data_IF_527972313330
#
_entry.id   IF_527972313330
#
_cell.length_a   1.000
_cell.length_b   1.000
_cell.length_c   1.000
_cell.angle_alpha   90.00
_cell.angle_beta   90.00
_cell.angle_gamma   90.00
#
_symmetry.space_group_name_H-M   'P 1'
#
loop_
_entity.id
_entity.type
_entity.pdbx_description
1 polymer ?
#
# COMPACT_ATOMS: atom_id res chain seq x y z
N UNK A 1 -57.62 35.07 1.92
CA UNK A 1 -58.02 34.15 2.88
C UNK A 1 -58.69 33.32 1.92
N UNK A 2 -58.21 32.10 1.46
CA UNK A 2 -58.82 31.00 1.14
C UNK A 2 -57.89 30.00 1.16
N UNK A 3 -58.36 28.98 2.21
CA UNK A 3 -57.64 27.55 2.12
C UNK A 3 -58.00 26.22 1.21
N UNK A 4 -57.20 25.92 0.79
CA UNK A 4 -57.32 24.51 0.10
C UNK A 4 -57.84 23.40 1.12
N UNK A 5 -58.21 22.59 0.77
CA UNK A 5 -58.62 21.53 1.20
C UNK A 5 -57.44 20.55 1.89
N UNK A 6 -57.78 19.51 2.65
CA UNK A 6 -56.61 18.86 3.43
C UNK A 6 -57.12 17.56 2.60
N UNK A 7 -56.48 16.07 1.84
CA UNK A 7 -56.81 15.01 1.75
C UNK A 7 -57.20 14.29 3.04
N UNK A 8 -58.39 13.30 2.61
CA UNK A 8 -58.96 12.18 3.93
C UNK A 8 -58.18 11.18 3.65
N UNK A 9 -58.39 10.11 4.53
CA UNK A 9 -57.52 9.40 5.72
C UNK A 9 -57.42 8.30 4.52
N UNK A 10 -57.86 7.99 3.31
CA UNK A 10 -58.12 6.77 2.52
C UNK A 10 -56.99 7.18 1.78
N UNK A 11 -56.19 7.99 1.21
CA UNK A 11 -55.19 8.11 0.59
C UNK A 11 -53.38 7.95 1.59
N UNK A 12 -53.88 7.49 2.49
CA UNK A 12 -52.88 7.06 3.62
C UNK A 12 -52.43 5.54 3.36
N UNK A 13 -53.08 4.85 2.51
CA UNK A 13 -52.78 2.67 3.13
C UNK A 13 -52.13 2.80 1.60
N UNK A 14 -51.57 2.93 0.74
CA UNK A 14 -50.45 2.53 -0.25
C UNK A 14 -49.00 2.98 -0.10
N UNK A 15 -48.61 2.92 1.08
CA UNK A 15 -47.38 3.03 1.23
C UNK A 15 -46.94 2.10 2.38
N UNK A 16 -47.68 0.71 2.94
CA UNK A 16 -46.92 -0.34 4.10
C UNK A 16 -45.58 -0.16 3.95
N UNK A 17 -44.60 0.41 4.08
CA UNK A 17 -43.30 0.09 3.95
C UNK A 17 -43.12 -1.51 4.72
N UNK A 18 -42.18 -2.17 3.50
CA UNK A 18 -41.62 -3.11 4.21
C UNK A 18 -40.77 -3.22 5.79
N UNK A 19 -41.61 -3.33 6.60
CA UNK A 19 -40.61 -3.39 7.85
C UNK A 19 -39.12 -3.84 7.61
N UNK A 20 -38.20 -2.83 8.01
CA UNK A 20 -36.70 -3.03 7.82
C UNK A 20 -36.89 -4.17 9.26
N UNK A 21 -36.54 -5.55 8.69
CA UNK A 21 -36.19 -6.25 9.24
C UNK A 21 -34.73 -6.31 10.08
N UNK A 22 -34.69 -5.83 11.44
CA UNK A 22 -33.38 -5.46 11.79
C UNK A 22 -32.33 -7.00 12.08
N UNK A 23 -32.95 -7.98 12.11
CA UNK A 23 -32.19 -9.38 11.96
C UNK A 23 -31.60 -9.68 10.81
N UNK A 24 -31.86 -8.73 9.28
CA UNK A 24 -31.34 -9.06 7.77
C UNK A 24 -30.47 -7.74 7.82
N UNK A 25 -29.09 -7.66 8.12
CA UNK A 25 -27.92 -7.23 7.63
C UNK A 25 -26.99 -6.74 9.24
N UNK A 26 -26.83 -7.63 9.99
CA UNK A 26 -25.77 -8.19 10.25
C UNK A 26 -25.10 -8.60 9.36
N UNK A 27 -24.20 -7.91 9.05
CA UNK A 27 -22.57 -8.28 7.95
C UNK A 27 -22.30 -9.22 8.67
N UNK A 28 -22.60 -10.68 8.17
CA UNK A 28 -22.01 -12.16 7.87
C UNK A 28 -20.75 -12.12 9.19
N UNK A 29 -20.45 -11.92 9.77
CA UNK A 29 -19.15 -11.69 10.59
C UNK A 29 -18.38 -13.20 10.36
N UNK A 30 -18.73 -14.27 9.40
CA UNK A 30 -18.28 -14.93 8.79
C UNK A 30 -16.74 -14.67 8.19
N UNK A 31 -15.57 -15.69 7.93
CA UNK A 31 -14.59 -15.40 7.22
C UNK A 31 -14.52 -15.19 6.07
N UNK A 32 -14.13 -13.82 5.47
CA UNK A 32 -14.31 -13.96 4.00
C UNK A 32 -13.69 -15.38 3.61
N UNK A 33 -13.86 -15.81 2.38
CA UNK A 33 -13.60 -16.91 1.98
C UNK A 33 -12.19 -16.28 1.08
N UNK A 34 -11.38 -16.71 1.53
CA UNK A 34 -9.63 -16.59 0.36
C UNK A 34 -10.23 -16.65 -1.09
N UNK A 35 -10.75 -17.78 -1.62
CA UNK A 35 -10.82 -18.02 -2.68
C UNK A 35 -12.58 -17.36 -2.94
N UNK A 36 -12.82 -16.87 -4.57
CA UNK A 36 -14.15 -16.91 -5.36
C UNK A 36 -14.51 -18.06 -5.65
N UNK A 37 -16.15 -17.90 -6.27
CA UNK A 37 -16.87 -19.57 -6.29
C UNK A 37 -16.09 -20.39 -7.55
N UNK A 38 -15.00 -19.54 -8.15
CA UNK A 38 -14.21 -19.87 -9.55
C UNK A 38 -13.00 -20.41 -9.34
N UNK A 39 -12.68 -20.85 -7.51
CA UNK A 39 -11.77 -20.78 -6.58
C UNK A 39 -10.08 -20.68 -7.07
N UNK A 40 -10.33 -18.87 -7.47
CA UNK A 40 -9.48 -18.37 -7.65
C UNK A 40 -9.20 -16.78 -6.51
N UNK A 41 -7.57 -16.82 -6.00
CA UNK A 41 -7.52 -15.52 -4.62
C UNK A 41 -8.40 -14.41 -4.85
N UNK A 42 -8.77 -13.95 -3.24
CA UNK A 42 -9.42 -12.58 -3.46
C UNK A 42 -8.62 -11.66 -2.75
N UNK A 43 -7.53 -11.40 -3.39
CA UNK A 43 -6.44 -10.15 -2.76
C UNK A 43 -7.21 -8.98 -1.54
N UNK A 44 -6.51 -9.66 0.02
CA UNK A 44 -7.34 -8.26 0.67
C UNK A 44 -6.40 -7.37 0.45
N UNK A 45 -6.57 -6.32 0.02
CA UNK A 45 -6.51 -4.83 -0.40
C UNK A 45 -7.12 -3.51 0.77
N UNK A 46 -6.48 -2.84 0.48
CA UNK A 46 -6.70 -1.50 1.84
C UNK A 46 -6.85 -0.30 0.81
N UNK A 47 -8.22 0.17 0.09
CA UNK A 47 -7.69 1.65 -0.63
C UNK A 47 -7.85 2.90 0.07
N UNK A 48 -7.44 3.90 -0.51
CA UNK A 48 -7.18 4.96 -0.08
C UNK A 48 -7.51 6.41 -0.83
N UNK A 49 -8.62 7.44 -0.91
CA UNK A 49 -8.65 8.00 -2.04
C UNK A 49 -7.50 8.83 -1.71
N UNK A 50 -7.17 9.47 -2.47
CA UNK A 50 -5.85 10.21 -2.71
C UNK A 50 -6.03 11.33 -3.01
N UNK A 51 -6.85 11.69 -4.23
CA UNK A 51 -7.17 12.64 -5.04
C UNK A 51 -9.00 12.64 -5.62
N UNK A 52 -9.68 13.58 -6.06
CA UNK A 52 -11.10 13.14 -6.50
C UNK A 52 -10.54 12.59 -7.94
N UNK A 53 -11.42 11.00 -8.42
CA UNK A 53 -11.08 10.73 -9.31
C UNK A 53 -9.44 9.95 -9.05
N UNK A 54 -9.18 9.70 -8.24
CA UNK A 54 -7.71 8.90 -7.85
C UNK A 54 -7.80 8.02 -6.53
N UNK A 55 -7.40 6.88 -6.86
CA UNK A 55 -7.24 5.76 -5.27
C UNK A 55 -5.84 5.24 -5.41
N UNK A 56 -5.55 5.08 -4.43
CA UNK A 56 -4.13 4.37 -4.06
C UNK A 56 -4.59 2.72 -3.04
N UNK A 57 -3.72 1.87 -3.48
CA UNK A 57 -4.26 0.67 -3.05
C UNK A 57 -3.28 0.05 -2.68
N UNK A 58 -3.07 -0.24 -1.28
CA UNK A 58 -2.22 -1.31 -0.38
C UNK A 58 -2.82 -2.58 -0.45
N UNK A 59 -1.90 -3.79 -0.89
CA UNK A 59 -1.67 -5.43 -1.47
C UNK A 59 -1.26 -5.55 0.64
N UNK A 60 -2.09 -6.29 1.00
CA UNK A 60 -2.09 -7.15 2.41
C UNK A 60 -0.84 -8.35 2.14
N UNK A 61 -0.80 -9.28 2.89
CA UNK A 61 0.01 -10.40 2.71
C UNK A 61 -1.01 -11.88 2.86
N UNK A 62 -2.26 -11.36 2.99
CA UNK A 62 -3.55 -12.25 3.02
C UNK A 62 -4.55 -12.60 1.70
N UNK A 63 -4.94 -13.16 1.38
CA UNK A 63 -5.95 -13.27 -0.25
C UNK A 63 -5.05 -13.91 -0.92
N UNK A 64 -4.04 -14.82 -1.10
CA UNK A 64 -3.34 -15.30 -2.23
C UNK A 64 -3.08 -17.00 -1.84
N UNK A 65 -2.14 -17.24 -2.74
CA UNK A 65 -2.14 -18.84 -2.90
C UNK A 65 -0.68 -19.36 -2.88
N UNK A 66 0.26 -18.15 -2.47
CA UNK A 66 2.00 -18.58 -2.11
C UNK A 66 1.28 -19.10 -0.69
N UNK A 67 2.77 -20.23 -0.66
CA UNK A 67 2.42 -20.58 0.45
C UNK A 67 4.22 -21.01 1.57
N UNK A 68 4.15 -21.17 2.56
CA UNK A 68 5.58 -20.95 3.61
C UNK A 68 5.39 -20.29 3.52
N UNK A 69 7.34 -19.54 3.51
CA UNK A 69 7.69 -18.09 3.61
C UNK A 69 6.99 -16.88 2.64
N UNK A 70 6.06 -17.45 1.83
CA UNK A 70 5.68 -16.40 0.66
C UNK A 70 4.13 -16.35 0.83
N UNK A 71 3.75 -17.12 1.99
CA UNK A 71 2.12 -17.16 2.41
C UNK A 71 1.67 -15.70 2.80
N UNK A 72 0.35 -14.84 2.37
CA UNK A 72 -0.21 -15.77 0.99
C UNK A 72 -0.43 -15.14 -0.09
N UNK A 73 -0.24 -14.07 -0.10
CA UNK A 73 -0.23 -13.26 -1.52
C UNK A 73 1.06 -12.66 -1.96
N UNK A 74 1.90 -13.46 -1.97
CA UNK A 74 2.93 -12.88 -2.34
C UNK A 74 2.88 -12.72 -4.00
N UNK A 75 3.32 -10.52 -4.52
CA UNK A 75 2.72 -10.80 -5.64
C UNK A 75 4.76 -10.56 -6.29
N UNK A 76 6.08 -10.60 -5.55
CA UNK A 76 7.27 -10.74 -6.00
C UNK A 76 7.85 -11.76 -6.26
N UNK A 77 8.40 -11.48 -7.92
CA UNK A 77 8.96 -13.37 -8.30
C UNK A 77 10.18 -13.49 -7.86
N UNK A 78 11.31 -12.63 -7.62
CA UNK A 78 12.74 -12.25 -7.27
C UNK A 78 13.04 -13.48 -6.21
N UNK A 79 11.93 -13.05 -5.33
CA UNK A 79 12.39 -13.75 -4.20
C UNK A 79 12.76 -15.65 -4.10
N UNK A 80 12.03 -16.38 -4.86
CA UNK A 80 12.20 -18.02 -5.33
C UNK A 80 10.97 -18.63 -4.72
N UNK A 81 10.05 -17.47 -4.86
CA UNK A 81 8.27 -18.36 -5.04
C UNK A 81 8.01 -19.25 -5.88
N UNK A 82 6.75 -19.73 -6.03
CA UNK A 82 6.23 -20.85 -7.50
C UNK A 82 6.02 -19.56 -8.24
N UNK A 83 6.69 -19.45 -9.51
CA UNK A 83 5.95 -18.33 -10.53
C UNK A 83 4.40 -18.67 -10.33
N UNK A 84 4.05 -19.76 -10.60
CA UNK A 84 2.17 -20.45 -10.81
C UNK A 84 2.18 -19.15 -9.92
N UNK A 85 1.93 -19.47 -8.53
CA UNK A 85 1.27 -19.14 -7.14
C UNK A 85 1.47 -17.31 -7.44
N UNK A 86 2.65 -16.80 -7.64
CA UNK A 86 2.79 -15.10 -7.95
C UNK A 86 1.96 -14.86 -9.24
N UNK A 87 2.27 -15.71 -10.30
CA UNK A 87 1.34 -15.35 -11.44
C UNK A 87 -0.44 -15.36 -10.98
N UNK A 88 -0.93 -16.16 -10.33
CA UNK A 88 -2.34 -16.37 -10.17
C UNK A 88 -2.90 -15.46 -8.99
N UNK A 89 -1.79 -14.67 -7.96
CA UNK A 89 -2.27 -13.84 -7.25
C UNK A 89 -2.11 -12.09 -7.68
N UNK A 90 -1.16 -12.35 -9.02
CA UNK A 90 -1.21 -10.65 -10.03
C UNK A 90 -2.28 -10.66 -10.82
N UNK A 91 -2.60 -12.20 -11.26
CA UNK A 91 -4.10 -12.03 -11.79
C UNK A 91 -4.96 -11.82 -11.00
N UNK A 92 -5.64 -12.38 -10.14
CA UNK A 92 -6.40 -11.94 -9.26
C UNK A 92 -6.55 -10.58 -8.90
N UNK A 93 -5.20 -10.13 -8.42
CA UNK A 93 -5.18 -8.48 -8.14
C UNK A 93 -5.62 -7.60 -9.29
N UNK A 94 -4.84 -7.83 -10.74
CA UNK A 94 -5.68 -7.12 -11.52
C UNK A 94 -6.91 -7.74 -12.01
N UNK A 95 -7.21 -8.17 -12.12
CA UNK A 95 -9.10 -8.39 -12.13
C UNK A 95 -10.13 -7.86 -10.85
N UNK A 96 -9.19 -7.68 -9.72
CA UNK A 96 -9.79 -6.73 -8.50
C UNK A 96 -9.80 -5.20 -8.98
N UNK A 97 -8.71 -4.95 -9.73
CA UNK A 97 -8.97 -3.47 -9.67
C UNK A 97 -9.40 -3.48 -10.97
N UNK A 98 -10.04 -4.44 -11.90
CA UNK A 98 -10.40 -3.91 -12.90
C UNK A 98 -9.37 -3.32 -14.62
N UNK A 99 -8.27 -3.44 -13.90
CA UNK A 99 -7.19 -2.70 -14.41
C UNK A 99 -5.48 -3.71 -14.48
N UNK A 100 -4.86 -3.36 -15.84
CA UNK A 100 -3.60 -4.12 -16.23
C UNK A 100 -2.59 -3.29 -15.20
N UNK A 101 -1.60 -4.48 -14.44
CA UNK A 101 -0.73 -3.45 -13.41
C UNK A 101 0.26 -3.69 -13.89
N UNK A 102 1.17 -2.20 -14.21
CA UNK A 102 2.47 -1.95 -14.87
C UNK A 102 3.60 -1.79 -13.32
N UNK A 103 4.04 -3.16 -13.81
CA UNK A 103 5.66 -3.31 -13.06
C UNK A 103 6.74 -2.93 -13.49
N UNK A 104 7.72 -2.40 -12.90
CA UNK A 104 9.61 -2.22 -13.07
C UNK A 104 10.43 -3.08 -11.96
N UNK A 105 11.77 -3.65 -12.73
CA UNK A 105 12.75 -4.00 -11.89
C UNK A 105 13.30 -2.89 -11.06
N UNK A 106 12.65 -3.29 -9.76
CA UNK A 106 13.37 -1.96 -8.94
C UNK A 106 15.03 -2.79 -8.40
N UNK A 107 15.61 -1.71 -8.62
CA UNK A 107 17.30 -2.17 -8.14
C UNK A 107 18.27 -0.80 -7.76
N UNK A 108 17.10 -0.10 -6.44
CA UNK A 108 17.23 0.78 -5.69
C UNK A 108 17.76 2.36 -6.18
N UNK A 109 17.77 2.65 -7.75
CA UNK A 109 18.20 3.70 -8.63
C UNK A 109 17.24 4.66 -8.12
N UNK A 110 17.10 5.89 -9.06
CA UNK A 110 16.53 7.15 -9.09
C UNK A 110 15.82 7.05 -10.67
N UNK A 111 15.63 6.17 -11.26
CA UNK A 111 15.04 6.21 -12.67
C UNK A 111 13.51 6.15 -12.14
N UNK A 112 13.10 6.55 -13.51
CA UNK A 112 11.88 6.59 -13.92
C UNK A 112 11.23 5.87 -14.67
N UNK A 113 10.02 5.22 -15.08
CA UNK A 113 10.13 4.55 -16.17
C UNK A 113 8.75 5.53 -16.59
N UNK A 114 8.53 5.59 -17.86
CA UNK A 114 7.27 5.92 -18.40
C UNK A 114 6.36 4.87 -18.79
N UNK A 115 5.24 4.74 -18.17
CA UNK A 115 4.07 3.56 -17.74
C UNK A 115 2.97 3.95 -19.29
N UNK A 116 3.27 5.22 -20.13
CA UNK A 116 2.36 5.36 -21.29
C UNK A 116 2.78 4.79 -22.51
N UNK A 117 4.05 4.33 -22.15
CA UNK A 117 4.34 3.07 -23.35
C UNK A 117 4.04 1.67 -22.94
N UNK A 118 3.28 1.68 -22.13
CA UNK A 118 2.61 0.40 -21.59
C UNK A 118 3.69 -0.49 -20.61
N UNK A 119 3.23 -2.11 -20.86
CA UNK A 119 4.34 -2.99 -20.17
C UNK A 119 5.85 -2.99 -20.31
N UNK A 120 6.47 -3.35 -19.82
CA UNK A 120 7.91 -3.44 -20.17
C UNK A 120 7.88 -4.51 -20.99
N UNK A 121 9.05 -4.39 -22.37
CA UNK A 121 8.90 -5.56 -22.84
C UNK A 121 10.39 -6.18 -21.96
N UNK A 122 10.21 -7.30 -21.67
CA UNK A 122 11.49 -7.84 -20.63
C UNK A 122 11.89 -6.99 -19.55
N UNK A 123 13.10 -7.11 -18.86
CA UNK A 123 13.94 -6.74 -18.23
C UNK A 123 13.80 -5.04 -17.99
N UNK A 124 13.18 -3.90 -16.96
CA UNK A 124 13.02 -2.73 -16.82
C UNK A 124 13.57 -2.01 -15.78
N UNK A 125 14.43 -1.91 -15.58
CA UNK A 125 15.27 -1.36 -14.23
C UNK A 125 14.77 -0.13 -13.80
N UNK A 126 13.96 0.05 -12.87
CA UNK A 126 13.13 1.93 -12.45
C UNK A 126 12.95 1.44 -10.98
N UNK A 127 12.86 2.41 -10.25
CA UNK A 127 12.34 2.06 -9.03
C UNK A 127 11.43 3.31 -9.12
N UNK A 128 10.86 4.14 -9.74
CA UNK A 128 9.32 4.85 -10.12
C UNK A 128 8.96 4.42 -11.37
N UNK A 129 7.73 5.11 -11.88
CA UNK A 129 6.70 4.94 -12.75
C UNK A 129 6.03 6.05 -12.75
N UNK A 130 5.66 6.62 -14.07
CA UNK A 130 4.81 7.90 -14.53
C UNK A 130 4.01 7.82 -15.57
N UNK A 131 2.56 7.72 -15.11
CA UNK A 131 1.40 7.57 -16.42
C UNK A 131 0.35 8.79 -16.60
N UNK A 132 0.00 9.37 -17.69
CA UNK A 132 -0.90 10.09 -17.75
C UNK A 132 -2.15 9.09 -18.16
N UNK A 133 -2.34 7.99 -18.47
CA UNK A 133 -2.82 6.89 -18.81
C UNK A 133 -4.11 6.72 -17.51
N UNK A 134 -5.34 6.58 -18.02
CA UNK A 134 -6.15 6.36 -16.62
C UNK A 134 -6.60 4.87 -17.10
N UNK A 135 -6.23 3.69 -18.26
CA UNK A 135 -6.37 2.63 -18.39
C UNK A 135 -5.37 1.78 -17.68
N UNK A 136 -4.68 1.95 -16.59
CA UNK A 136 -3.28 1.06 -16.19
C UNK A 136 -3.34 1.55 -14.79
N UNK A 137 -3.31 0.73 -14.04
CA UNK A 137 -2.60 0.89 -12.49
C UNK A 137 -1.31 0.40 -12.26
N UNK A 138 -0.19 1.50 -11.69
CA UNK A 138 1.34 1.75 -11.53
C UNK A 138 1.52 0.97 -9.92
N UNK A 139 2.28 -0.23 -10.40
CA UNK A 139 2.73 -1.22 -8.63
C UNK A 139 4.01 -0.82 -8.40
N UNK A 140 4.80 -0.82 -7.50
CA UNK A 140 5.80 -1.06 -7.13
C UNK A 140 5.63 -1.45 -5.65
N UNK A 141 6.99 -2.44 -5.42
CA UNK A 141 6.95 -3.67 -4.65
C UNK A 141 7.44 -3.17 -3.56
N UNK A 142 7.02 -3.43 -2.17
CA UNK A 142 7.62 -3.19 -1.05
C UNK A 142 7.59 -4.43 0.38
N UNK A 143 8.82 -4.10 1.05
CA UNK A 143 8.99 -5.40 2.37
C UNK A 143 10.20 -3.98 2.84
N UNK A 144 9.34 -3.12 3.69
CA UNK A 144 10.07 -2.33 4.64
C UNK A 144 10.39 -0.82 3.60
N UNK A 145 10.50 -0.80 2.45
CA UNK A 145 10.97 0.10 1.99
C UNK A 145 9.80 0.69 1.58
N UNK A 146 10.12 2.50 1.93
CA UNK A 146 9.01 3.22 1.54
C UNK A 146 8.15 3.68 -0.15
N UNK A 147 7.08 2.80 -0.32
CA UNK A 147 6.04 3.20 -1.27
C UNK A 147 5.88 4.95 -0.91
N UNK A 148 5.96 5.51 -2.11
CA UNK A 148 5.53 7.27 -2.60
C UNK A 148 4.73 7.06 -3.52
N UNK A 149 3.18 7.46 -3.49
CA UNK A 149 2.28 7.71 -4.42
C UNK A 149 2.08 8.64 -4.45
N UNK A 150 1.56 9.44 -5.81
CA UNK A 150 1.57 11.15 -6.10
C UNK A 150 0.37 10.96 -7.05
N UNK A 151 -0.31 12.14 -7.50
CA UNK A 151 -1.41 12.23 -8.21
C UNK A 151 -1.28 14.10 -7.95
N UNK A 152 -1.53 14.53 -9.81
CA UNK A 152 -2.65 16.10 -9.96
C UNK A 152 -3.34 15.45 -10.33
N UNK A 153 -4.53 15.93 -9.31
CA UNK A 153 -5.72 15.68 -9.83
C UNK A 153 -6.49 16.54 -11.12
N UNK A 154 -5.38 17.73 -11.63
CA UNK A 154 -6.23 18.08 -11.90
C UNK A 154 -5.57 17.92 -13.77
N UNK A 155 -4.93 17.41 -14.03
CA UNK A 155 -4.25 17.03 -15.13
C UNK A 155 -4.23 15.49 -15.47
N UNK A 156 -4.57 14.35 -13.83
CA UNK A 156 -4.66 12.82 -13.82
C UNK A 156 -3.25 12.47 -13.89
N UNK A 157 -2.44 13.20 -13.60
CA UNK A 157 -1.12 12.39 -13.97
C UNK A 157 -1.00 11.76 -12.66
N UNK A 158 -0.38 10.26 -12.78
CA UNK A 158 0.10 9.57 -11.59
C UNK A 158 1.31 9.39 -11.77
N UNK A 159 2.30 9.08 -10.02
CA UNK A 159 3.32 8.60 -10.24
C UNK A 159 3.61 7.62 -8.86
N UNK A 160 4.27 6.58 -8.92
CA UNK A 160 4.66 5.66 -7.79
C UNK A 160 6.38 5.48 -7.66
N UNK A 161 6.80 5.89 -6.71
CA UNK A 161 7.88 5.74 -6.04
C UNK A 161 8.14 4.66 -5.33
N UNK A 162 9.83 3.67 -5.16
CA UNK A 162 10.12 2.83 -4.38
C UNK A 162 10.90 3.74 -3.85
N UNK A 163 11.00 3.80 -2.42
CA UNK A 163 11.89 5.24 -1.74
C UNK A 163 12.66 4.02 -0.75
N UNK A 164 13.56 3.20 -1.03
CA UNK A 164 14.31 2.47 -0.05
C UNK A 164 16.05 3.67 0.45
N UNK A 165 16.39 3.51 1.39
CA UNK A 165 17.22 4.49 1.51
C UNK A 165 18.35 4.99 0.69
N UNK A 166 18.57 3.49 0.01
CA UNK A 166 19.64 4.15 -1.43
C UNK A 166 19.00 4.58 -2.82
N UNK A 167 17.59 4.78 -3.16
CA UNK A 167 16.45 5.40 -3.82
C UNK A 167 16.60 6.92 -3.23
N UNK A 168 16.25 7.45 -1.82
CA UNK A 168 16.21 8.65 -1.93
C UNK A 168 17.55 9.21 -2.07
N UNK A 169 18.88 8.22 -0.96
CA UNK A 169 19.55 9.49 -1.64
C UNK A 169 20.27 9.86 -2.73
N UNK A 170 19.23 8.43 -4.06
CA UNK A 170 19.65 8.76 -5.47
C UNK A 170 19.27 10.35 -6.05
N UNK A 171 18.07 10.58 -5.15
CA UNK A 171 16.79 11.24 -5.45
C UNK A 171 15.42 10.39 -6.49
N UNK A 172 15.18 9.71 -5.78
CA UNK A 172 13.93 8.68 -6.53
C UNK A 172 12.93 9.93 -6.63
N UNK A 173 12.59 10.77 -5.69
CA UNK A 173 11.74 11.62 -5.58
C UNK A 173 11.35 12.89 -6.71
N UNK A 174 12.31 13.43 -6.41
CA UNK A 174 12.72 14.27 -7.05
C UNK A 174 12.55 14.33 -8.53
N UNK A 175 13.22 12.82 -9.09
CA UNK A 175 12.72 12.57 -10.08
C UNK A 175 11.66 12.30 -10.43
N UNK A 176 10.46 11.58 -9.86
CA UNK A 176 9.73 11.48 -10.26
C UNK A 176 8.64 12.72 -10.47
N UNK A 177 8.88 13.54 -9.44
CA UNK A 177 8.17 14.90 -9.67
C UNK A 177 8.62 15.49 -10.93
N UNK A 178 9.55 15.56 -10.99
CA UNK A 178 10.26 15.59 -12.34
C UNK A 178 9.49 15.60 -13.71
N UNK A 179 9.79 13.95 -13.92
CA UNK A 179 8.65 13.51 -14.84
C UNK A 179 7.34 13.60 -14.69
N UNK A 180 6.71 13.84 -13.58
CA UNK A 180 5.40 14.23 -13.84
C UNK A 180 5.13 15.40 -14.39
N UNK A 181 5.82 16.80 -13.75
CA UNK A 181 5.99 17.88 -14.19
C UNK A 181 6.08 18.02 -16.20
N UNK A 182 7.09 17.31 -16.54
CA UNK A 182 7.47 16.65 -17.96
C UNK A 182 6.15 16.46 -18.65
N UNK A 183 5.31 15.91 -17.90
CA UNK A 183 3.67 15.25 -18.34
C UNK A 183 2.67 16.53 -18.11
N UNK A 184 3.23 17.44 -17.78
CA UNK A 184 1.95 18.65 -17.34
C UNK A 184 1.48 18.86 -15.92
N UNK A 185 2.06 17.95 -15.27
CA UNK A 185 1.55 18.60 -13.65
C UNK A 185 2.22 18.79 -13.31
N UNK A 186 1.82 19.97 -11.97
CA UNK A 186 1.84 20.97 -11.13
C UNK A 186 2.34 20.73 -9.90
N UNK A 187 3.83 20.49 -9.42
CA UNK A 187 4.20 19.95 -8.20
C UNK A 187 3.43 20.96 -6.75
N UNK A 188 2.63 21.98 -7.19
CA UNK A 188 1.99 23.13 -5.87
C UNK A 188 0.40 22.05 -5.86
N UNK A 189 0.32 21.19 -6.79
CA UNK A 189 -1.15 21.04 -7.06
C UNK A 189 -0.83 18.97 -6.65
N UNK A 190 -0.01 18.82 -6.86
CA UNK A 190 0.62 16.91 -6.54
C UNK A 190 0.38 16.43 -4.85
N UNK A 191 -0.88 15.36 -5.25
CA UNK A 191 -1.51 15.26 -3.38
C UNK A 191 -0.41 13.63 -3.96
N UNK A 192 0.45 13.32 -2.15
CA UNK A 192 0.78 12.54 -2.48
C UNK A 192 0.85 11.55 -1.24
N UNK A 193 1.13 10.54 -0.80
CA UNK A 193 0.47 9.45 0.43
C UNK A 193 2.04 8.86 0.57
N UNK A 194 2.38 8.68 1.72
CA UNK A 194 3.34 7.32 2.21
C UNK A 194 2.92 6.63 2.59
N UNK A 195 3.21 5.09 1.74
CA UNK A 195 2.39 3.88 2.33
C UNK A 195 3.83 3.22 2.90
N UNK A 196 3.12 1.77 3.61
CA UNK A 196 3.28 0.73 4.63
C UNK A 196 4.78 0.86 4.48
N UNK A 197 5.90 0.72 5.42
CA UNK A 197 7.39 0.71 5.30
C UNK A 197 7.65 0.65 6.49
N UNK A 198 9.40 0.55 6.59
CA UNK A 198 9.85 -0.02 7.96
C UNK A 198 9.45 1.75 8.91
N UNK A 199 9.71 1.76 9.90
CA UNK A 199 9.24 2.93 11.31
C UNK A 199 10.82 3.43 11.35
N UNK A 200 10.57 4.58 11.58
CA UNK A 200 12.12 5.26 12.17
C UNK A 200 12.90 4.49 13.84
N UNK A 201 11.66 4.15 14.61
CA UNK A 201 11.75 3.55 15.87
C UNK A 201 12.44 1.85 15.66
N UNK A 202 12.22 1.17 14.40
CA UNK A 202 12.63 -0.10 13.51
C UNK A 202 13.62 0.10 12.88
N UNK A 203 14.49 1.06 12.45
CA UNK A 203 15.50 0.81 11.02
C UNK A 203 16.17 1.43 11.33
N UNK A 204 16.88 -0.59 12.16
CA UNK A 204 18.70 -0.10 12.83
C UNK A 204 19.59 -0.04 11.44
N UNK A 205 20.40 0.53 11.54
CA UNK A 205 21.28 0.56 10.39
C UNK A 205 23.03 0.74 11.35
N UNK A 206 23.91 0.75 10.52
CA UNK A 206 25.05 0.86 11.32
C UNK A 206 25.14 2.51 11.57
N UNK A 207 26.41 2.58 12.63
CA UNK A 207 26.76 4.11 12.77
C UNK A 207 26.84 5.19 11.08
N UNK A 208 27.97 4.62 11.09
CA UNK A 208 28.94 5.33 9.06
C UNK A 208 27.81 5.44 8.16
N UNK A 209 26.83 4.68 8.08
CA UNK A 209 24.86 4.77 7.13
C UNK A 209 24.27 5.87 8.06
N UNK A 210 24.51 5.59 8.97
CA UNK A 210 23.46 6.79 9.41
C UNK A 210 24.00 8.08 10.06
N UNK A 211 25.01 8.33 10.40
CA UNK A 211 25.64 9.48 10.36
C UNK A 211 25.66 9.93 8.27
N UNK A 212 25.92 9.33 7.68
CA UNK A 212 25.58 9.83 6.41
C UNK A 212 24.10 10.31 5.51
N UNK A 213 23.26 9.23 6.23
CA UNK A 213 22.31 9.59 5.96
C UNK A 213 21.65 11.14 6.80
N UNK A 214 21.94 11.07 8.01
CA UNK A 214 21.45 12.66 8.62
C UNK A 214 22.42 13.59 7.92
N UNK A 215 23.54 13.36 7.05
CA UNK A 215 24.15 14.56 6.42
C UNK A 215 23.05 15.20 5.71
N UNK A 216 22.18 13.77 4.58
CA UNK A 216 21.61 14.29 3.51
C UNK A 216 20.13 15.09 4.21
N UNK A 217 19.88 14.34 5.34
CA UNK A 217 18.23 14.85 5.73
C UNK A 217 18.33 14.76 6.79
N UNK A 218 19.20 15.92 7.27
CA UNK A 218 19.00 16.47 8.76
C UNK A 218 17.53 16.04 9.94
N UNK A 219 17.95 15.44 11.05
CA UNK A 219 16.90 15.26 11.87
C UNK A 219 16.03 13.93 11.30
N UNK A 220 16.78 13.12 10.53
CA UNK A 220 16.30 11.77 9.78
C UNK A 220 17.26 10.76 10.38
N UNK A 221 17.76 10.67 11.52
CA UNK A 221 18.27 9.60 12.28
C UNK A 221 18.06 9.59 13.74
N UNK A 222 17.97 8.21 14.57
CA UNK A 222 17.71 9.18 16.30
C UNK A 222 18.19 7.71 16.59
N UNK A 223 17.62 7.05 18.03
CA UNK A 223 17.99 5.77 18.50
C UNK A 223 16.76 4.93 18.02
N UNK A 224 17.54 3.47 17.74
CA UNK A 224 16.82 2.09 17.57
C UNK A 224 15.91 1.77 18.86
N UNK A 225 14.94 1.18 18.57
CA UNK A 225 13.93 0.81 19.88
C UNK A 225 14.92 -0.70 20.21
N UNK A 226 15.57 -1.18 19.41
CA UNK A 226 16.62 -2.26 19.97
C UNK A 226 17.88 -2.14 20.04
N UNK A 227 18.26 -0.76 20.44
CA UNK A 227 19.69 -0.25 20.35
C UNK A 227 20.68 0.22 18.97
N UNK A 228 21.62 0.98 19.56
CA UNK A 228 21.89 1.92 18.33
C UNK A 228 21.28 3.15 17.25
N UNK A 229 21.43 3.01 16.30
CA UNK A 229 20.78 4.23 15.55
C UNK A 229 19.91 3.60 14.39
N UNK A 230 18.57 4.40 14.53
CA UNK A 230 18.11 4.01 13.03
C UNK A 230 18.08 5.13 12.18
N UNK A 231 16.77 4.88 11.39
CA UNK A 231 16.93 6.12 9.88
C UNK A 231 15.69 6.28 9.76
N UNK A 232 14.97 7.10 9.76
CA UNK A 232 13.76 7.77 9.68
C UNK A 232 13.75 8.22 7.56
N UNK A 233 13.30 6.99 6.86
CA UNK A 233 13.21 7.15 5.31
C UNK A 233 11.47 8.12 4.91
N UNK A 234 10.71 8.10 6.15
CA UNK A 234 9.46 8.85 5.89
C UNK A 234 10.30 10.26 6.01
N UNK A 235 10.60 10.99 7.01
CA UNK A 235 11.43 12.24 7.04
C UNK A 235 11.97 12.48 6.18
N UNK A 236 12.80 11.82 5.37
CA UNK A 236 13.41 11.88 4.40
C UNK A 236 12.76 12.19 3.14
N UNK A 237 11.91 11.11 2.91
CA UNK A 237 10.73 11.77 1.87
C UNK A 237 10.11 12.83 2.00
N UNK A 238 9.33 13.00 3.02
CA UNK A 238 8.87 14.16 3.46
C UNK A 238 9.64 15.50 3.12
N UNK A 239 10.85 15.15 3.31
CA UNK A 239 12.01 16.36 3.06
C UNK A 239 12.03 16.94 1.49
N UNK A 240 12.21 15.48 0.67
CA UNK A 240 12.33 15.78 -0.98
C UNK A 240 11.02 16.34 -1.27
N UNK A 241 9.75 15.65 -0.95
CA UNK A 241 8.88 16.39 -1.46
C UNK A 241 8.73 17.98 -1.20
N UNK A 242 8.51 18.13 -0.06
CA UNK A 242 8.73 19.80 0.47
C UNK A 242 9.48 20.35 -0.67
N UNK A 243 11.06 19.46 -0.98
CA UNK A 243 11.42 20.85 -2.09
C UNK A 243 11.66 20.44 -3.05
N UNK A 244 10.45 19.61 -3.70
CA UNK A 244 10.05 19.28 -4.57
C UNK A 244 8.67 19.82 -5.29
N UNK A 245 8.59 20.46 -4.64
CA UNK A 245 7.65 21.74 -4.10
C UNK A 245 5.54 20.84 -4.03
N UNK A 246 5.98 19.20 -3.93
CA UNK A 246 5.10 18.52 -3.55
C UNK A 246 4.55 18.59 -1.92
N UNK A 247 3.82 19.51 -1.21
CA UNK A 247 3.23 20.31 0.37
C UNK A 247 2.16 19.00 0.94
N UNK A 248 1.04 18.47 0.16
CA UNK A 248 -0.35 18.03 0.04
C UNK A 248 0.17 16.48 0.41
N UNK A 249 0.13 16.44 1.57
CA UNK A 249 0.09 14.58 2.15
C UNK A 249 -0.66 14.14 2.98
N UNK A 250 -1.59 12.77 1.99
CA UNK A 250 -2.96 12.51 2.39
C UNK A 250 -2.42 11.33 3.48
N UNK A 251 -2.39 11.36 5.42
CA UNK A 251 -2.12 10.39 5.69
C UNK A 251 -2.95 9.12 5.79
N UNK A 252 -2.38 7.70 5.03
CA UNK A 252 -3.16 6.58 5.49
C UNK A 252 -3.20 5.89 6.27
N UNK A 253 -2.27 6.45 7.79
CA UNK A 253 -2.54 5.87 8.80
C UNK A 253 -3.89 5.26 9.47
N UNK A 254 -4.64 6.06 9.57
CA UNK A 254 -6.24 6.15 10.59
C UNK A 254 -6.84 4.81 9.11
N UNK A 255 -7.08 4.74 8.06
CA UNK A 255 -7.69 3.57 7.36
C UNK A 255 -7.14 2.40 7.60
N UNK A 256 -5.62 2.46 7.41
CA UNK A 256 -4.49 1.00 7.64
C UNK A 256 -4.66 1.02 8.98
N UNK A 257 -5.09 1.75 9.93
CA UNK A 257 -4.93 1.25 11.69
C UNK A 257 -6.76 0.38 11.68
N UNK A 258 -7.11 1.00 10.75
CA UNK A 258 -9.03 0.46 10.94
C UNK A 258 -9.04 -0.69 9.95
N UNK A 259 -8.13 -1.00 9.31
CA UNK A 259 -8.23 -2.33 8.62
C UNK A 259 -7.65 -3.70 9.59
N UNK A 260 -6.61 -3.00 10.20
CA UNK A 260 -5.30 -3.87 10.73
C UNK A 260 -6.62 -4.19 12.39
N UNK A 261 -7.66 -3.46 12.79
CA UNK A 261 -8.35 -3.28 14.09
C UNK A 261 -9.46 -4.64 13.32
N UNK A 262 -9.97 -4.45 12.00
CA UNK A 262 -11.00 -5.29 11.60
C UNK A 262 -10.30 -6.71 11.64
N UNK A 263 -9.02 -6.66 10.82
CA UNK A 263 -8.21 -8.41 10.62
C UNK A 263 -7.97 -8.70 11.74
N UNK A 264 -7.86 -7.86 12.66
CA UNK A 264 -7.37 -8.59 14.43
C UNK A 264 -7.95 -10.18 14.97
N UNK A 265 -9.53 -10.28 14.31
CA UNK A 265 -9.51 -11.76 14.04
C UNK A 265 -9.79 -12.84 13.65
N UNK A 266 -8.85 -11.88 12.06
CA UNK A 266 -9.21 -13.13 11.07
C UNK A 266 -8.58 -14.22 11.10
N UNK A 267 -8.86 -15.12 10.81
CA UNK A 267 -8.55 -16.76 11.14
C UNK A 267 -7.39 -17.08 9.84
N UNK A 268 -7.41 -16.66 8.64
CA UNK A 268 -5.93 -16.81 7.73
C UNK A 268 -4.67 -15.62 8.49
N UNK A 269 -4.87 -14.86 8.69
CA UNK A 269 -3.91 -13.69 9.56
C UNK A 269 -3.45 -14.61 10.70
N UNK A 270 -4.05 -15.57 11.58
CA UNK A 270 -3.99 -16.08 12.81
C UNK A 270 -3.43 -17.09 12.33
N UNK A 271 -3.65 -17.88 11.52
CA UNK A 271 -2.87 -19.06 11.63
C UNK A 271 -1.47 -19.01 10.06
N UNK A 272 -1.59 -17.76 9.54
CA UNK A 272 -0.22 -17.25 9.03
C UNK A 272 0.67 -16.61 9.86
N UNK A 273 0.12 -15.94 10.93
CA UNK A 273 1.33 -15.56 12.45
C UNK A 273 1.55 -16.84 13.13
N UNK A 274 0.85 -17.53 12.98
CA UNK A 274 1.37 -19.07 14.23
C UNK A 274 2.54 -19.64 13.22
N UNK A 275 2.28 -19.79 11.56
CA UNK A 275 3.26 -20.65 10.45
C UNK A 275 4.31 -19.91 10.34
N UNK A 276 4.55 -18.48 10.54
CA UNK A 276 5.08 -17.32 10.01
C UNK A 276 6.82 -17.77 10.43
N UNK A 277 7.20 -17.68 11.56
CA UNK A 277 8.33 -17.77 12.90
C UNK A 277 8.66 -16.56 12.86
N UNK A 278 8.12 -15.84 12.63
CA UNK A 278 8.05 -13.98 12.92
C UNK A 278 7.72 -13.45 14.40
N UNK A 279 7.73 -14.20 15.29
CA UNK A 279 7.41 -13.90 16.35
C UNK A 279 6.47 -14.54 17.20
N UNK A 280 5.90 -13.82 18.27
CA UNK A 280 5.03 -14.51 19.34
C UNK A 280 3.74 -14.15 18.42
N UNK A 281 2.42 -14.57 19.17
CA UNK A 281 0.92 -14.90 18.68
C UNK A 281 0.38 -13.78 18.17
N UNK A 282 -0.50 -13.88 16.91
CA UNK A 282 -0.91 -12.65 16.52
C UNK A 282 -1.33 -11.75 17.44
N UNK A 283 -2.63 -12.04 18.48
CA UNK A 283 -2.63 -11.35 19.65
C UNK A 283 -1.50 -10.63 20.16
N UNK A 284 -0.37 -11.07 20.65
CA UNK A 284 0.84 -10.40 21.29
C UNK A 284 1.37 -8.97 20.22
N UNK A 285 1.81 -9.49 18.94
CA UNK A 285 2.14 -8.91 17.83
C UNK A 285 1.29 -7.47 17.86
N UNK A 286 -0.48 -7.72 17.62
CA UNK A 286 -1.31 -6.33 17.95
C UNK A 286 -1.32 -5.91 18.86
N UNK A 287 -1.00 -6.69 20.31
CA UNK A 287 -0.97 -5.47 21.27
C UNK A 287 -0.03 -4.65 21.62
N UNK A 288 1.03 -5.44 21.07
CA UNK A 288 2.60 -4.37 20.88
C UNK A 288 2.58 -3.15 19.84
N UNK A 289 1.98 -3.34 18.81
CA UNK A 289 1.21 -2.81 17.44
C UNK A 289 1.63 -0.92 17.62
N UNK A 290 2.40 -0.47 17.35
CA UNK A 290 2.28 1.17 17.73
C UNK A 290 1.82 2.20 16.88
N UNK A 291 2.58 1.68 15.21
CA UNK A 291 2.11 2.08 14.01
C UNK A 291 1.67 1.28 12.95
N UNK A 292 0.89 1.63 12.77
CA UNK A 292 0.32 0.59 11.48
C UNK A 292 0.40 0.24 10.46
N UNK A 293 1.19 1.44 10.01
CA UNK A 293 2.38 1.60 8.80
C UNK A 293 3.16 1.06 8.85
N UNK A 294 3.93 0.54 10.22
CA UNK A 294 5.24 -0.21 10.29
C UNK A 294 5.21 -1.49 9.94
N UNK A 295 5.60 -1.83 9.05
CA UNK A 295 5.84 -3.28 8.14
C UNK A 295 6.60 -4.34 9.08
N UNK A 296 7.40 -3.81 10.22
CA UNK A 296 8.24 -4.93 11.12
C UNK A 296 7.06 -4.77 12.19
N UNK A 297 6.11 -3.96 12.77
CA UNK A 297 5.19 -4.32 13.81
C UNK A 297 4.07 -4.40 13.19
N UNK A 298 3.13 -4.68 11.78
CA UNK A 298 2.06 -5.37 11.99
C UNK A 298 2.08 -6.53 10.67
N UNK A 299 1.73 -7.58 11.03
CA UNK A 299 1.80 -8.67 10.95
C UNK A 299 1.15 -8.30 9.54
N UNK A 300 0.40 -7.58 9.24
CA UNK A 300 -0.25 -7.63 7.84
C UNK A 300 0.17 -7.31 6.61
N UNK A 301 1.53 -7.36 6.95
CA UNK A 301 2.78 -6.79 6.00
C UNK A 301 3.65 -7.78 6.00
N UNK A 302 4.01 -8.06 4.31
CA UNK A 302 5.79 -8.38 4.52
C UNK A 302 6.81 -7.65 5.22
N UNK A 303 7.37 -8.34 5.53
CA UNK A 303 8.86 -7.17 6.00
C UNK A 303 10.40 -8.06 5.96
N UNK A 304 10.97 -7.64 5.30
CA UNK A 304 12.25 -8.22 4.85
C UNK A 304 13.08 -7.52 6.18
N UNK A 305 12.96 -7.03 7.14
CA UNK A 305 13.82 -6.97 8.36
C UNK A 305 13.28 -8.20 9.46
N UNK A 306 12.03 -8.13 9.51
CA UNK A 306 11.04 -9.37 10.16
C UNK A 306 11.48 -10.38 9.54
N UNK A 307 12.06 -10.73 8.51
CA UNK A 307 12.14 -12.17 7.87
C UNK A 307 13.65 -12.18 8.37
N UNK A 308 14.18 -11.62 8.05
CA UNK A 308 15.87 -11.63 8.50
C UNK A 308 15.94 -11.93 9.48
N UNK A 309 15.78 -11.10 10.95
CA UNK A 309 15.51 -11.91 11.88
C UNK A 309 15.34 -12.88 12.77
N UNK A 310 14.03 -13.71 11.69
CA UNK A 310 13.47 -14.94 11.65
C UNK A 310 14.79 -16.08 11.38
N UNK A 311 15.49 -15.04 10.30
CA UNK A 311 16.55 -16.12 9.83
C UNK A 311 15.97 -16.84 8.15
N UNK A 312 15.47 -16.27 8.10
CA UNK A 312 14.18 -16.74 6.80
C UNK A 312 14.49 -17.28 5.51
N UNK A 313 14.63 -17.94 4.73
CA UNK A 313 15.44 -17.79 3.09
C UNK A 313 14.69 -17.62 2.36
N UNK A 314 13.19 -16.90 2.09
CA UNK A 314 12.81 -15.97 1.90
C UNK A 314 12.03 -15.05 2.30
N UNK A 315 11.30 -14.48 1.76
CA UNK A 315 10.09 -13.24 1.95
C UNK A 315 9.21 -13.01 0.70
N UNK A 316 7.75 -12.73 1.22
CA UNK A 316 6.90 -12.43 -0.12
C UNK A 316 7.56 -10.66 -0.50
N UNK A 317 6.52 -9.74 -1.33
CA UNK A 317 6.36 -8.46 -1.49
C UNK A 317 4.82 -7.82 -1.54
N UNK A 318 4.27 -7.16 -1.09
CA UNK A 318 3.30 -6.30 -0.99
C UNK A 318 3.40 -5.71 -2.45
N UNK A 319 2.21 -4.92 -3.06
CA UNK A 319 2.11 -3.85 -3.75
C UNK A 319 1.60 -2.78 -3.44
N UNK A 320 2.10 -1.42 -3.28
CA UNK A 320 1.85 -0.34 -3.24
C UNK A 320 1.22 0.13 -4.73
N UNK A 321 -0.10 0.44 -5.25
CA UNK A 321 -0.46 0.89 -6.39
C UNK A 321 -1.53 2.09 -6.08
N UNK A 322 -1.23 2.94 -7.62
CA UNK A 322 -1.88 4.17 -7.95
C UNK A 322 -2.64 4.16 -8.90
N UNK A 323 -3.88 4.26 -8.68
CA UNK A 323 -4.68 4.44 -10.49
C UNK A 323 -5.88 5.45 -10.63
N UNK A 324 -6.57 6.08 -11.18
CA UNK A 324 -7.63 6.35 -11.72
C UNK A 324 -8.82 5.30 -11.22
N UNK A 325 -9.68 6.32 -10.39
CA UNK A 325 -11.41 5.82 -10.79
C UNK A 325 -11.71 6.25 -12.51
N UNK A 326 -13.15 5.49 -12.78
CA UNK A 326 -14.04 5.31 -13.52
C UNK A 326 -14.45 6.58 -13.81
#
# INVERSE_FOLDING_TARGET
MSRKPQPSEQDAQSLQGEAWDRERTLLDSSPLSTLDEQGRPIPVTIPIALAPGIKVVYTTRLGGVSSGDYAQLNLGGKGGDDPQAVAANRQALGRQLDRPIVLVDQVHSARVWDADQGQPQGRCEADAQVTTRRDLALGIFAADCLPVLLADPRTGVMGVAHCGRRGLVAGVIPATVKAMTDRGADPSRIVATLGPRICADCYQVGSDLAHDFEKRFPGASGPCRFGGIAIDIAAAAIMELKAAGVTHIVDSAPRVGAATSYLRQDPDLEELCSQDSEGPSLSKRLEELRRPLCTLENPLWYSHRRASLASKTGEGRMLALILADD
#
